data_IF_714204073784
#
_entry.id   IF_714204073784
#
_cell.length_a   1.000
_cell.length_b   1.000
_cell.length_c   1.000
_cell.angle_alpha   90.00
_cell.angle_beta   90.00
_cell.angle_gamma   90.00
#
_symmetry.space_group_name_H-M   'P 1'
#
loop_
_entity.id
_entity.type
_entity.pdbx_description
1 polymer ?
#
# COMPACT_ATOMS: atom_id res chain seq x y z
N UNK A 1 80.03 13.98 26.22
CA UNK A 1 79.16 12.47 26.26
C UNK A 1 78.40 12.78 25.17
N UNK A 2 78.74 11.71 24.19
CA UNK A 2 77.26 11.86 23.52
C UNK A 2 75.96 11.15 23.76
N UNK A 3 75.01 11.22 23.61
CA UNK A 3 73.64 10.86 24.10
C UNK A 3 73.11 10.53 22.42
N UNK A 4 73.10 8.68 21.95
CA UNK A 4 71.85 8.70 21.41
C UNK A 4 70.38 7.81 21.82
N UNK A 5 69.47 8.49 21.59
CA UNK A 5 68.36 6.99 21.67
C UNK A 5 66.91 7.99 21.25
N UNK A 6 67.21 7.67 19.92
CA UNK A 6 66.43 7.58 18.71
C UNK A 6 65.23 6.73 19.04
N UNK A 7 64.08 6.78 19.78
CA UNK A 7 63.49 5.50 20.10
C UNK A 7 61.54 6.54 20.32
N UNK A 8 61.28 7.33 20.12
CA UNK A 8 59.84 7.63 20.28
C UNK A 8 59.16 8.04 18.96
N UNK A 9 59.44 7.75 17.97
CA UNK A 9 58.63 7.54 16.78
C UNK A 9 58.13 6.28 16.11
N UNK A 10 58.22 5.22 16.31
CA UNK A 10 57.89 4.35 15.72
C UNK A 10 56.41 3.52 16.06
N UNK A 11 55.93 3.95 17.41
CA UNK A 11 54.43 3.31 17.90
C UNK A 11 53.21 3.78 17.42
N UNK A 12 53.22 5.50 16.86
CA UNK A 12 51.76 6.32 16.61
C UNK A 12 52.02 6.10 14.99
N UNK A 13 52.97 5.06 13.87
CA UNK A 13 52.46 5.13 12.58
C UNK A 13 51.50 3.88 12.81
N UNK A 14 51.66 2.94 13.30
CA UNK A 14 50.77 1.73 13.34
C UNK A 14 49.46 1.79 13.90
N UNK A 15 48.73 3.11 13.99
CA UNK A 15 47.24 3.06 14.21
C UNK A 15 46.73 3.90 13.09
N UNK A 16 47.38 3.91 12.21
CA UNK A 16 46.65 4.68 10.64
C UNK A 16 46.15 3.64 9.86
N UNK A 17 46.15 3.24 10.08
CA UNK A 17 45.35 1.77 9.03
C UNK A 17 44.68 1.24 9.01
N UNK A 18 43.92 1.19 10.12
CA UNK A 18 42.66 0.62 10.48
C UNK A 18 41.89 1.44 9.90
N UNK A 19 41.84 2.29 8.53
CA UNK A 19 41.08 3.11 7.83
C UNK A 19 40.00 1.89 7.30
N UNK A 20 38.72 1.98 8.01
CA UNK A 20 37.60 0.63 7.79
C UNK A 20 37.27 1.02 6.07
N UNK A 21 38.06 0.17 5.60
CA UNK A 21 37.78 -0.17 4.03
C UNK A 21 35.92 -0.64 4.15
N UNK A 22 34.82 0.38 4.84
CA UNK A 22 33.78 -0.16 4.48
C UNK A 22 33.54 0.39 3.32
N UNK A 23 33.40 -0.94 2.31
CA UNK A 23 32.85 -0.93 1.53
C UNK A 23 31.46 -0.58 1.54
N UNK A 24 30.91 1.10 1.58
CA UNK A 24 29.67 1.08 1.53
C UNK A 24 28.81 0.48 0.51
N UNK A 25 28.05 -0.86 0.62
CA UNK A 25 27.64 -1.60 -0.31
C UNK A 25 26.08 -0.21 -0.55
N UNK A 26 26.56 -0.09 -1.56
CA UNK A 26 25.73 1.26 -1.93
C UNK A 26 24.45 0.20 -2.55
N UNK A 27 23.46 0.37 -1.86
CA UNK A 27 22.23 -0.44 -2.08
C UNK A 27 20.93 0.49 -2.51
N UNK A 28 21.35 0.12 -3.91
CA UNK A 28 20.40 1.04 -5.55
C UNK A 28 19.08 1.76 -4.58
N UNK A 29 18.85 2.64 -4.97
CA UNK A 29 17.92 3.38 -4.85
C UNK A 29 15.77 2.77 -5.20
N UNK A 30 15.34 2.46 -4.15
CA UNK A 30 14.30 1.47 -4.90
C UNK A 30 13.73 2.72 -5.96
N UNK A 31 12.95 1.99 -6.72
CA UNK A 31 12.64 2.40 -8.14
C UNK A 31 11.26 2.47 -7.92
N UNK A 32 10.37 3.46 -8.37
CA UNK A 32 8.86 3.62 -8.30
C UNK A 32 8.66 2.91 -9.56
N UNK A 33 7.12 2.12 -8.62
CA UNK A 33 6.52 1.48 -9.70
C UNK A 33 4.91 1.99 -9.91
N UNK A 34 4.09 2.24 -10.75
CA UNK A 34 2.89 2.17 -11.25
C UNK A 34 1.98 0.65 -10.44
N UNK A 35 1.41 0.99 -9.78
CA UNK A 35 0.83 -0.19 -8.81
C UNK A 35 -0.94 0.26 -9.35
N UNK A 36 -1.92 -1.22 -9.83
CA UNK A 36 -3.13 -1.52 -10.40
C UNK A 36 -4.31 -2.32 -9.55
N UNK A 37 -4.77 -0.90 -8.63
CA UNK A 37 -6.17 -1.78 -7.72
C UNK A 37 -6.92 -1.87 -8.24
N UNK A 38 -7.67 -2.85 -8.52
CA UNK A 38 -8.65 -3.53 -9.29
C UNK A 38 -10.04 -3.83 -8.31
N UNK A 39 -11.13 -2.97 -7.62
CA UNK A 39 -12.03 -3.59 -7.15
C UNK A 39 -13.14 -4.01 -8.47
N UNK A 40 -13.30 -5.22 -7.56
CA UNK A 40 -14.69 -6.29 -8.00
C UNK A 40 -15.78 -5.94 -7.18
N UNK A 41 -16.57 -5.54 -7.38
CA UNK A 41 -18.13 -5.13 -6.62
C UNK A 41 -19.29 -5.94 -7.29
N UNK A 42 -19.85 -7.13 -6.50
CA UNK A 42 -21.14 -7.72 -6.93
C UNK A 42 -21.58 -8.61 -5.47
N UNK A 43 -22.94 -8.66 -5.90
CA UNK A 43 -23.70 -9.31 -5.17
C UNK A 43 -23.90 -10.64 -4.90
N UNK A 44 -23.97 -11.51 -3.90
CA UNK A 44 -23.87 -13.03 -3.78
C UNK A 44 -25.40 -13.25 -4.36
N UNK A 45 -26.43 -12.49 -4.13
CA UNK A 45 -28.18 -12.57 -4.52
C UNK A 45 -28.39 -11.66 -5.62
N UNK A 46 -29.20 -11.90 -6.32
CA UNK A 46 -29.79 -11.01 -7.71
C UNK A 46 -31.53 -10.61 -6.30
N UNK A 47 -31.23 -9.32 -6.57
CA UNK A 47 -32.44 -8.79 -6.05
C UNK A 47 -33.40 -8.21 -6.86
N UNK A 48 -33.62 -8.06 -8.29
CA UNK A 48 -34.24 -7.65 -9.63
C UNK A 48 -35.71 -7.78 -9.38
N UNK A 49 -36.25 -8.81 -8.20
CA UNK A 49 -37.86 -8.61 -7.82
C UNK A 49 -38.01 -9.09 -6.45
N UNK A 50 -36.93 -8.03 -5.68
CA UNK A 50 -36.91 -8.31 -3.89
C UNK A 50 -38.27 -7.32 -4.07
N UNK A 51 -38.63 -7.37 -2.79
CA UNK A 51 -39.30 -5.99 -2.17
C UNK A 51 -37.99 -4.94 -1.29
N UNK A 52 -37.08 -5.53 -1.35
CA UNK A 52 -35.81 -4.61 -0.96
C UNK A 52 -34.91 -3.73 -2.13
N UNK A 53 -35.44 -4.27 -3.38
CA UNK A 53 -34.49 -4.46 -4.95
C UNK A 53 -34.30 -3.15 -4.73
N UNK A 54 -35.53 -1.79 -4.18
CA UNK A 54 -35.35 -0.12 -4.50
C UNK A 54 -34.34 0.28 -3.39
N UNK A 55 -34.07 -0.51 -2.55
CA UNK A 55 -33.02 -0.10 -1.09
C UNK A 55 -32.06 0.52 -1.58
N UNK A 56 -30.83 1.91 -0.89
CA UNK A 56 -30.01 1.92 -1.91
C UNK A 56 -28.87 1.75 -0.92
N UNK A 57 -27.83 1.39 -1.17
CA UNK A 57 -26.88 1.14 -0.58
C UNK A 57 -25.48 1.96 -0.67
N UNK A 58 -24.80 2.40 -0.08
CA UNK A 58 -23.54 3.32 -0.16
C UNK A 58 -22.82 2.69 -0.48
N UNK A 59 -21.31 2.78 -1.27
CA UNK A 59 -20.30 1.98 -1.31
C UNK A 59 -19.20 2.76 -1.05
N UNK A 60 -18.36 2.38 -0.66
CA UNK A 60 -17.19 3.86 -0.05
C UNK A 60 -15.76 2.54 -0.76
N UNK A 61 -14.89 3.21 -2.03
CA UNK A 61 -13.45 2.57 -2.43
C UNK A 61 -12.16 3.18 -1.87
N UNK A 62 -11.08 2.96 -0.99
CA UNK A 62 -10.35 3.72 -0.47
C UNK A 62 -8.96 3.14 -1.14
N UNK A 63 -8.05 4.03 -1.24
CA UNK A 63 -6.88 3.84 -1.78
C UNK A 63 -5.92 4.81 -0.84
N UNK A 64 -4.75 4.18 0.04
CA UNK A 64 -3.87 5.15 0.72
C UNK A 64 -2.70 4.72 0.40
N UNK A 65 -1.66 6.00 0.88
CA UNK A 65 -0.28 5.44 0.60
C UNK A 65 -0.27 5.94 2.16
N UNK A 66 1.38 5.20 3.17
CA UNK A 66 2.00 5.62 4.14
C UNK A 66 2.92 5.22 3.85
N UNK A 67 3.73 6.63 4.09
CA UNK A 67 5.35 6.26 4.02
C UNK A 67 6.09 5.13 5.69
N UNK A 68 6.66 4.23 5.14
CA UNK A 68 7.61 3.12 6.04
C UNK A 68 8.53 3.59 6.93
N UNK A 69 8.99 4.66 6.91
CA UNK A 69 10.59 5.38 7.12
C UNK A 69 9.74 6.19 7.96
N UNK A 70 8.89 6.74 7.87
CA UNK A 70 8.32 7.82 8.87
C UNK A 70 7.29 7.52 10.00
N UNK A 71 7.91 7.45 11.30
CA UNK A 71 7.13 6.52 11.71
C UNK A 71 5.55 7.40 12.51
N UNK A 72 5.74 8.85 12.06
CA UNK A 72 4.78 9.47 12.23
C UNK A 72 3.80 10.05 11.30
N UNK A 73 3.96 9.51 10.18
CA UNK A 73 3.95 9.35 8.86
C UNK A 73 2.01 9.17 8.66
N UNK A 74 1.78 10.03 7.99
CA UNK A 74 -0.06 10.16 8.01
C UNK A 74 -0.67 9.42 7.04
N UNK A 75 -1.34 8.55 6.98
CA UNK A 75 -2.17 7.75 5.94
C UNK A 75 -2.41 8.74 5.34
N UNK A 76 -2.01 8.90 3.59
CA UNK A 76 -2.46 9.69 2.35
C UNK A 76 -3.41 8.79 1.64
N UNK A 77 -4.84 9.54 1.86
CA UNK A 77 -5.69 8.88 0.83
C UNK A 77 -5.36 9.37 -0.56
N UNK A 78 -5.29 8.38 -1.73
CA UNK A 78 -4.87 8.72 -3.38
C UNK A 78 -6.04 8.34 -4.40
N UNK A 79 -6.88 7.64 -3.31
CA UNK A 79 -8.22 7.73 -3.92
C UNK A 79 -9.07 7.00 -2.92
N UNK A 80 -10.14 8.16 -2.96
CA UNK A 80 -11.46 7.53 -2.28
C UNK A 80 -12.94 8.06 -3.08
N UNK A 81 -13.47 7.16 -3.27
CA UNK A 81 -14.86 7.39 -4.04
C UNK A 81 -15.79 6.82 -3.04
N UNK A 82 -16.67 7.37 -3.03
CA UNK A 82 -18.73 6.33 -2.32
C UNK A 82 -19.69 7.25 -3.61
N UNK A 83 -19.88 6.11 -4.11
CA UNK A 83 -21.19 5.62 -4.51
C UNK A 83 -22.25 5.20 -4.21
N UNK A 84 -23.40 5.54 -4.98
CA UNK A 84 -24.41 4.55 -4.05
C UNK A 84 -25.80 4.48 -5.30
N UNK A 85 -25.89 3.19 -5.18
CA UNK A 85 -27.08 2.57 -6.03
C UNK A 85 -27.88 1.56 -5.54
N UNK A 86 -29.23 1.36 -6.27
CA UNK A 86 -29.76 0.53 -5.58
C UNK A 86 -29.74 -0.97 -5.48
N UNK A 87 -30.20 -1.64 -4.56
CA UNK A 87 -29.77 -3.44 -4.21
C UNK A 87 -30.16 -3.72 -5.71
N UNK A 88 -30.96 -4.01 -6.32
CA UNK A 88 -31.73 -4.69 -7.42
C UNK A 88 -30.44 -4.35 -8.48
N UNK A 89 -29.60 -3.10 -9.09
CA UNK A 89 -28.73 -3.06 -10.21
C UNK A 89 -27.65 -3.07 -9.42
N UNK A 90 -27.31 -3.84 -8.25
CA UNK A 90 -25.81 -4.62 -7.88
C UNK A 90 -25.86 -6.03 -8.98
N UNK A 91 -24.94 -5.61 -9.74
CA UNK A 91 -24.76 -7.47 -10.31
C UNK A 91 -24.45 -8.36 -9.55
N UNK A 92 -24.36 -9.37 -9.97
CA UNK A 92 -24.15 -10.63 -9.33
C UNK A 92 -22.40 -11.38 -10.39
N UNK A 93 -21.96 -12.17 -9.16
CA UNK A 93 -20.41 -12.43 -9.44
C UNK A 93 -20.12 -12.15 -11.26
N UNK A 94 -20.75 -13.04 -12.08
CA UNK A 94 -20.84 -13.04 -13.07
C UNK A 94 -21.10 -11.87 -14.23
N UNK A 95 -21.28 -10.81 -13.72
CA UNK A 95 -21.47 -9.31 -14.08
C UNK A 95 -21.04 -8.42 -13.40
N UNK A 96 -19.96 -8.87 -12.37
CA UNK A 96 -19.78 -7.85 -11.62
C UNK A 96 -19.01 -6.39 -11.72
N UNK A 97 -19.28 -5.15 -11.22
CA UNK A 97 -18.83 -4.17 -11.67
C UNK A 97 -17.50 -4.50 -11.72
N UNK A 98 -16.45 -3.94 -12.43
CA UNK A 98 -15.26 -3.76 -12.17
C UNK A 98 -14.86 -2.23 -12.34
N UNK A 99 -13.94 -1.74 -10.83
CA UNK A 99 -13.14 -0.45 -11.24
C UNK A 99 -11.90 -0.76 -10.79
N UNK A 100 -10.98 -0.08 -11.94
CA UNK A 100 -9.71 -0.04 -11.91
C UNK A 100 -8.97 1.12 -11.86
N UNK A 101 -7.94 1.33 -10.77
CA UNK A 101 -7.57 2.51 -10.43
C UNK A 101 -6.15 2.35 -10.29
N UNK A 102 -5.03 2.67 -10.92
CA UNK A 102 -3.91 3.15 -10.93
C UNK A 102 -3.63 4.06 -10.13
N UNK A 103 -2.20 3.64 -9.02
CA UNK A 103 -1.73 4.34 -8.48
C UNK A 103 -0.06 4.58 -8.74
N UNK A 104 -0.03 6.31 -9.20
CA UNK A 104 1.19 5.83 -10.03
C UNK A 104 2.49 6.15 -9.02
N UNK A 105 3.72 5.85 -9.52
CA UNK A 105 5.30 5.85 -8.96
C UNK A 105 5.38 5.75 -6.98
N UNK A 106 4.63 4.57 -6.90
CA UNK A 106 4.96 3.77 -5.42
C UNK A 106 6.73 3.33 -5.66
N UNK A 107 7.07 3.72 -4.32
CA UNK A 107 8.32 3.22 -3.78
C UNK A 107 7.85 1.71 -3.02
N UNK A 108 7.60 0.85 -3.83
CA UNK A 108 7.60 -0.73 -2.69
C UNK A 108 8.20 -0.81 -1.68
N UNK A 109 9.29 -0.50 -1.48
CA UNK A 109 10.55 -0.35 -0.30
C UNK A 109 10.28 0.84 0.49
N UNK A 110 9.53 1.49 0.18
CA UNK A 110 9.63 2.90 1.39
C UNK A 110 8.02 3.25 1.57
N UNK A 111 6.75 2.57 0.56
CA UNK A 111 5.71 3.17 0.94
C UNK A 111 5.02 1.95 0.97
N UNK A 112 3.91 1.80 2.30
CA UNK A 112 2.90 1.03 2.19
C UNK A 112 1.83 1.08 1.40
N UNK A 113 0.83 0.61 0.34
CA UNK A 113 -0.43 0.91 -0.06
C UNK A 113 -1.48 0.52 0.68
N UNK A 114 -2.41 0.64 1.29
CA UNK A 114 -3.60 0.22 1.79
C UNK A 114 -4.53 0.39 0.43
N UNK A 115 -5.79 -0.94 1.01
CA UNK A 115 -7.20 -0.85 -0.02
C UNK A 115 -7.88 -1.38 0.83
N UNK A 116 -9.15 -0.05 1.26
CA UNK A 116 -10.14 -0.24 2.15
C UNK A 116 -11.10 -0.11 0.74
N UNK A 117 -12.56 -1.50 0.91
CA UNK A 117 -13.77 -1.67 0.48
C UNK A 117 -14.55 -2.09 1.44
N UNK A 118 -15.78 -1.18 1.10
CA UNK A 118 -17.24 -1.30 2.10
C UNK A 118 -18.16 -0.71 1.48
N UNK A 119 -19.44 -1.23 1.75
CA UNK A 119 -20.67 -1.02 1.75
C UNK A 119 -21.46 -0.62 3.08
N UNK A 120 -22.32 0.15 3.04
CA UNK A 120 -23.00 1.08 3.99
C UNK A 120 -24.84 0.42 3.15
N UNK A 121 -25.53 -0.55 4.23
CA UNK A 121 -26.93 -0.77 4.19
C UNK A 121 -27.20 -0.41 5.57
N UNK A 122 -28.31 0.61 5.60
CA UNK A 122 -29.10 0.74 6.74
C UNK A 122 -28.46 1.18 7.79
N UNK A 123 -28.11 0.76 8.89
CA UNK A 123 -27.44 1.20 10.41
C UNK A 123 -26.09 0.30 10.00
N UNK A 124 -25.91 -0.89 9.36
CA UNK A 124 -24.76 -1.64 8.78
C UNK A 124 -23.52 -1.26 8.47
N UNK A 125 -22.85 -1.16 8.52
CA UNK A 125 -21.78 -1.45 7.99
C UNK A 125 -20.46 -2.65 7.60
N UNK A 126 -20.17 -2.89 6.58
CA UNK A 126 -19.22 -3.42 6.06
C UNK A 126 -18.09 -3.85 5.29
N UNK A 127 -17.12 -3.86 5.74
CA UNK A 127 -15.73 -3.46 4.96
C UNK A 127 -14.81 -4.92 5.12
N UNK A 128 -13.40 -3.76 4.15
CA UNK A 128 -12.25 -4.93 4.40
C UNK A 128 -10.98 -3.77 4.27
N UNK A 129 -10.10 -3.91 5.24
CA UNK A 129 -8.92 -3.04 4.73
C UNK A 129 -7.96 -4.57 4.38
N UNK A 130 -7.11 -4.26 3.39
CA UNK A 130 -6.22 -4.54 3.01
C UNK A 130 -4.89 -4.13 2.42
N UNK A 131 -3.68 -4.88 2.81
CA UNK A 131 -2.27 -4.31 2.28
C UNK A 131 -2.84 -4.80 0.93
N UNK A 132 -1.50 -4.09 -0.15
CA UNK A 132 -0.85 -4.49 -1.18
C UNK A 132 0.61 -4.78 -1.17
N UNK A 133 0.30 -5.78 -2.05
CA UNK A 133 1.82 -6.35 -1.73
C UNK A 133 2.56 -5.88 -2.48
N UNK A 134 4.19 -5.36 -2.15
CA UNK A 134 5.03 -4.78 -2.49
C UNK A 134 5.57 -5.20 -4.05
N UNK A 135 5.75 -6.52 -3.92
CA UNK A 135 6.04 -7.34 -5.18
C UNK A 135 4.83 -7.67 -6.56
N UNK A 136 3.96 -7.11 -5.98
CA UNK A 136 2.88 -7.12 -7.14
C UNK A 136 2.39 -5.55 -7.97
N UNK A 137 2.30 -5.55 -9.26
CA UNK A 137 1.98 -4.59 -9.98
C UNK A 137 0.26 -4.40 -9.86
N UNK A 138 -0.33 -4.99 -10.09
CA UNK A 138 -1.89 -5.44 -9.87
C UNK A 138 -2.49 -6.34 -9.26
N UNK A 139 -3.43 -6.09 -8.36
CA UNK A 139 -3.96 -6.70 -7.12
C UNK A 139 -5.39 -6.87 -7.45
N UNK A 140 -6.25 -7.58 -7.24
CA UNK A 140 -8.00 -7.44 -7.08
C UNK A 140 -8.18 -7.76 -5.61
N UNK A 141 -9.30 -6.98 -5.76
CA UNK A 141 -9.89 -6.72 -3.84
C UNK A 141 -11.74 -7.27 -4.46
N UNK A 142 -12.29 -7.99 -3.68
CA UNK A 142 -13.48 -8.32 -4.28
C UNK A 142 -14.60 -8.04 -2.89
N UNK A 143 -15.07 -6.97 -3.40
CA UNK A 143 -16.75 -6.41 -2.43
C UNK A 143 -17.97 -7.00 -2.86
N UNK A 144 -18.22 -8.00 -1.89
CA UNK A 144 -19.64 -8.97 -1.97
C UNK A 144 -20.20 -8.17 -1.33
N UNK A 145 -21.44 -8.12 -1.76
CA UNK A 145 -22.72 -7.60 -0.86
C UNK A 145 -23.57 -8.53 -0.81
N UNK A 146 -23.76 -8.93 0.33
CA UNK A 146 -24.68 -9.43 1.13
C UNK A 146 -26.38 -9.28 1.03
#
# INVERSE_FOLDING_TARGET
>A
MKFSATYLCGLLALLAFSSCDKNEEIVPEPEPVDKTVVFEVFGNQDFSYSQYGEEEITFQLVISRKDKEATDALETAVFDSTFVMAIKDIPVRANRMVIKKTVAAVLDEKENVFVGSGYNYRQQTFGKNQSFPANQVEKTFQLIVY
#
